data_IF_605466844410
#
_entry.id   IF_605466844410
#
_cell.length_a   1.000
_cell.length_b   1.000
_cell.length_c   1.000
_cell.angle_alpha   90.00
_cell.angle_beta   90.00
_cell.angle_gamma   90.00
#
_symmetry.space_group_name_H-M   'P 1'
#
loop_
_entity.id
_entity.type
_entity.pdbx_description
1 polymer ?
#
# COMPACT_ATOMS: atom_id res chain seq x y z
N UNK A 1 -12.42 -8.08 -1.05
CA UNK A 1 -13.39 -8.48 -0.38
C UNK A 1 -13.25 -7.75 0.88
N UNK A 2 -12.39 -8.09 1.85
CA UNK A 2 -12.38 -7.11 2.68
C UNK A 2 -12.13 -5.69 2.73
N UNK A 3 -11.95 -5.28 2.01
CA UNK A 3 -12.18 -3.58 1.86
C UNK A 3 -13.19 -3.50 1.84
N UNK A 4 -14.08 -3.63 0.66
CA UNK A 4 -15.32 -4.10 0.43
C UNK A 4 -16.36 -4.17 1.61
N UNK A 5 -15.97 -4.68 2.23
CA UNK A 5 -16.72 -5.49 4.14
C UNK A 5 -16.43 -3.74 4.36
N UNK A 6 -15.57 -3.46 5.12
CA UNK A 6 -15.19 -2.39 5.65
C UNK A 6 -15.64 -1.47 5.24
N UNK A 7 -16.13 -1.18 3.78
CA UNK A 7 -16.93 0.21 3.37
C UNK A 7 -18.49 0.06 3.58
N UNK A 8 -19.10 -1.48 3.49
CA UNK A 8 -20.14 -1.49 4.11
C UNK A 8 -20.35 -1.39 5.59
N UNK A 9 -19.35 -1.26 6.60
CA UNK A 9 -19.17 -1.27 8.03
C UNK A 9 -19.14 0.66 8.09
N UNK A 10 -18.89 1.25 7.32
CA UNK A 10 -18.27 2.52 7.29
C UNK A 10 -18.90 3.40 6.50
N UNK A 11 -20.10 3.47 5.93
CA UNK A 11 -20.73 3.98 5.01
C UNK A 11 -20.75 5.75 4.71
N UNK A 12 -20.00 6.13 3.84
CA UNK A 12 -19.53 6.59 3.27
C UNK A 12 -17.68 7.24 3.43
N UNK A 13 -17.53 6.40 4.73
CA UNK A 13 -15.57 6.67 4.25
C UNK A 13 -14.64 6.39 3.30
N UNK A 14 -15.75 5.58 1.86
CA UNK A 14 -15.23 5.18 1.03
C UNK A 14 -15.89 5.15 -0.20
N UNK A 15 -15.01 5.21 -1.58
CA UNK A 15 -15.37 4.55 -2.40
C UNK A 15 -15.50 3.15 -2.84
N UNK A 16 -16.68 2.49 -2.84
CA UNK A 16 -16.78 1.46 -3.06
C UNK A 16 -16.45 0.96 -4.42
N UNK A 17 -17.04 2.09 -5.38
CA UNK A 17 -17.21 1.98 -6.98
C UNK A 17 -15.03 2.01 -6.97
N UNK A 18 -14.32 2.48 -6.93
CA UNK A 18 -13.17 2.61 -7.02
C UNK A 18 -12.42 1.79 -6.05
N UNK A 19 -12.60 0.91 -4.96
CA UNK A 19 -12.30 -0.23 -4.72
C UNK A 19 -12.45 -1.36 -5.26
N UNK A 20 -13.41 -1.76 -5.67
CA UNK A 20 -14.32 -3.16 -6.51
C UNK A 20 -13.08 -2.59 -7.81
N UNK A 21 -12.83 -1.35 -8.47
CA UNK A 21 -12.08 -1.15 -10.04
C UNK A 21 -10.66 -1.14 -9.83
N UNK A 22 -10.28 -1.20 -8.72
CA UNK A 22 -8.71 -1.33 -8.52
C UNK A 22 -8.37 -2.10 -9.08
N UNK A 23 -7.25 -2.10 -10.15
CA UNK A 23 -6.63 -3.02 -10.84
C UNK A 23 -4.39 -2.74 -10.48
N UNK A 24 -4.61 -2.35 -9.89
CA UNK A 24 -2.96 -1.59 -9.50
C UNK A 24 -2.71 -1.24 -7.93
N UNK A 25 -2.07 -1.55 -7.16
CA UNK A 25 -1.68 -1.85 -5.94
C UNK A 25 -1.53 -0.49 -5.99
N UNK A 26 -1.42 0.55 -6.33
CA UNK A 26 -1.58 2.29 -6.47
C UNK A 26 -2.82 3.02 -6.39
N UNK A 27 -3.62 2.32 -7.57
CA UNK A 27 -5.10 2.43 -7.70
C UNK A 27 -5.96 2.04 -6.19
N UNK A 28 -5.56 0.54 -5.56
CA UNK A 28 -6.12 0.66 -4.35
C UNK A 28 -5.80 0.75 -3.05
N UNK A 29 -4.45 1.54 -3.21
CA UNK A 29 -4.12 2.20 -2.16
C UNK A 29 -4.57 3.55 -2.40
N UNK A 30 -4.67 4.27 -3.39
CA UNK A 30 -5.21 5.57 -3.04
C UNK A 30 -7.08 5.27 -2.51
N UNK A 31 -7.54 4.21 -3.11
CA UNK A 31 -9.03 4.39 -3.15
C UNK A 31 -9.84 3.54 -1.72
N UNK A 32 -8.74 3.02 -1.40
CA UNK A 32 -8.97 2.43 0.34
C UNK A 32 -7.39 2.84 1.49
N UNK A 33 -6.21 2.31 1.23
CA UNK A 33 -5.82 2.24 2.36
C UNK A 33 -5.01 3.83 2.57
N UNK A 34 -4.75 4.64 1.86
CA UNK A 34 -4.60 5.78 1.91
C UNK A 34 -5.60 6.45 3.00
N UNK A 35 -6.76 6.62 2.52
CA UNK A 35 -7.82 7.08 3.13
C UNK A 35 -7.82 6.32 4.68
N UNK A 36 -8.12 5.00 4.21
CA UNK A 36 -8.70 4.59 5.65
C UNK A 36 -7.40 4.53 7.00
N UNK A 37 -6.58 5.10 6.64
CA UNK A 37 -5.34 5.72 7.05
C UNK A 37 -5.08 7.12 7.61
N UNK A 38 -5.52 7.73 7.35
CA UNK A 38 -6.17 9.07 7.26
C UNK A 38 -4.59 10.05 6.46
N UNK A 39 -4.16 9.12 5.53
CA UNK A 39 -3.24 10.03 4.50
C UNK A 39 -3.91 10.62 3.15
N UNK A 40 -3.38 11.69 3.02
CA UNK A 40 -4.08 12.68 2.05
C UNK A 40 -4.46 11.88 0.37
N UNK A 41 -3.57 10.73 0.24
CA UNK A 41 -3.56 9.90 -1.27
C UNK A 41 -2.60 8.94 -1.17
N UNK A 42 -2.31 8.41 -2.12
CA UNK A 42 -1.47 7.05 -2.16
C UNK A 42 0.20 8.01 -2.21
N UNK A 43 0.61 8.85 -2.95
CA UNK A 43 1.75 9.44 -3.15
C UNK A 43 1.89 10.22 -1.09
N UNK A 44 0.90 10.80 -0.79
CA UNK A 44 1.20 10.73 0.85
C UNK A 44 1.62 9.77 1.67
N UNK A 45 0.71 8.43 1.16
CA UNK A 45 0.85 7.47 1.71
C UNK A 45 2.36 6.66 1.80
N UNK A 46 2.61 6.54 0.41
CA UNK A 46 4.16 5.73 -0.01
C UNK A 46 5.31 6.61 0.23
N UNK A 47 5.33 7.75 0.31
CA UNK A 47 6.22 8.94 0.92
C UNK A 47 6.80 8.50 2.45
N UNK A 48 5.27 8.61 3.26
CA UNK A 48 5.64 8.72 4.33
C UNK A 48 5.73 7.31 5.13
N UNK A 49 4.98 5.95 4.25
CA UNK A 49 5.07 4.56 4.90
C UNK A 49 6.32 3.91 4.41
N UNK A 50 6.59 4.27 3.05
CA UNK A 50 7.81 3.12 2.79
C UNK A 50 9.19 3.42 3.48
N UNK A 51 10.26 2.25 3.48
CA UNK A 51 11.13 1.87 3.95
C UNK A 51 12.34 2.78 3.45
N UNK A 52 12.13 3.24 2.32
CA UNK A 52 13.43 3.53 1.61
C UNK A 52 14.32 4.74 2.24
N UNK A 53 13.43 5.71 2.44
CA UNK A 53 14.40 7.07 3.42
C UNK A 53 14.94 6.54 4.40
N UNK A 54 14.53 5.50 5.14
CA UNK A 54 15.36 5.67 6.04
C UNK A 54 16.38 4.31 5.84
N UNK A 55 16.69 3.53 4.91
CA UNK A 55 17.48 2.72 4.76
C UNK A 55 19.37 3.02 5.24
N UNK A 56 19.48 4.34 5.04
CA UNK A 56 20.43 4.84 4.85
C UNK A 56 20.48 5.38 6.28
N UNK A 57 20.04 5.00 7.10
CA UNK A 57 19.89 4.92 8.58
C UNK A 57 20.81 3.90 9.63
N UNK A 58 20.66 2.91 8.33
CA UNK A 58 21.21 1.27 9.04
C UNK A 58 22.50 1.37 9.45
N UNK A 59 22.82 1.32 10.87
CA UNK A 59 24.18 1.45 11.41
C UNK A 59 25.01 0.17 11.35
N UNK A 60 23.84 -1.54 11.52
CA UNK A 60 24.51 -2.57 11.06
C UNK A 60 24.71 -3.83 10.06
N UNK A 61 25.15 -4.08 10.20
CA UNK A 61 24.95 -5.05 8.55
C UNK A 61 23.77 -5.89 8.45
N UNK A 62 23.18 -5.26 7.32
CA UNK A 62 22.10 -6.11 7.35
C UNK A 62 21.48 -6.57 6.25
N UNK A 63 21.01 -7.79 5.80
CA UNK A 63 20.45 -8.37 4.73
C UNK A 63 19.30 -8.54 4.72
N UNK A 64 19.12 -8.07 3.09
CA UNK A 64 17.32 -8.03 2.96
C UNK A 64 17.49 -9.28 2.19
N UNK A 65 16.46 -9.42 2.34
CA UNK A 65 15.74 -11.18 1.44
C UNK A 65 14.61 -11.11 0.94
N UNK A 66 14.62 -11.61 -0.22
CA UNK A 66 12.99 -11.21 -1.20
C UNK A 66 12.86 -12.44 -2.03
N UNK A 67 11.67 -13.15 -1.74
CA UNK A 67 11.81 -14.45 -2.11
C UNK A 67 11.50 -14.36 -3.82
N UNK A 68 12.25 -14.79 -4.57
CA UNK A 68 12.29 -14.79 -5.55
C UNK A 68 10.98 -15.05 -6.75
N UNK A 69 9.72 -15.92 -5.96
CA UNK A 69 8.74 -16.41 -6.29
C UNK A 69 7.65 -15.96 -5.49
N UNK A 70 7.67 -14.45 -5.41
CA UNK A 70 6.57 -13.40 -4.81
C UNK A 70 5.80 -13.10 -4.99
N UNK A 71 4.37 -13.48 -5.46
CA UNK A 71 3.44 -13.08 -6.62
C UNK A 71 3.34 -11.64 -6.70
N UNK A 72 3.38 -10.65 -5.60
CA UNK A 72 3.33 -9.10 -5.22
C UNK A 72 5.00 -8.69 -5.20
N UNK A 73 5.65 -8.96 -4.96
CA UNK A 73 7.36 -8.23 -5.73
C UNK A 73 7.92 -8.72 -5.69
N UNK A 74 7.80 -8.76 -7.51
CA UNK A 74 8.44 -9.86 -8.62
C UNK A 74 9.80 -9.12 -9.00
N UNK A 75 10.91 -10.37 -8.82
CA UNK A 75 12.17 -10.13 -9.01
C UNK A 75 12.20 -8.73 -9.89
N UNK A 76 11.94 -7.96 -10.88
CA UNK A 76 12.41 -6.84 -11.23
C UNK A 76 11.98 -5.81 -11.18
N UNK A 77 11.47 -5.89 -10.28
CA UNK A 77 10.92 -4.64 -8.80
C UNK A 77 12.04 -4.69 -7.83
N UNK A 78 13.02 -5.40 -7.75
CA UNK A 78 13.91 -5.19 -6.53
C UNK A 78 15.07 -3.62 -7.41
#
# INVERSE_FOLDING_TARGET
RKALAKCAAHPGAFDAARIAGARSLEAFDDAYTAPAHGFAGVGDYWRRASARPWLGGIRVPTLLLNAANDPFVPAPAL
#
